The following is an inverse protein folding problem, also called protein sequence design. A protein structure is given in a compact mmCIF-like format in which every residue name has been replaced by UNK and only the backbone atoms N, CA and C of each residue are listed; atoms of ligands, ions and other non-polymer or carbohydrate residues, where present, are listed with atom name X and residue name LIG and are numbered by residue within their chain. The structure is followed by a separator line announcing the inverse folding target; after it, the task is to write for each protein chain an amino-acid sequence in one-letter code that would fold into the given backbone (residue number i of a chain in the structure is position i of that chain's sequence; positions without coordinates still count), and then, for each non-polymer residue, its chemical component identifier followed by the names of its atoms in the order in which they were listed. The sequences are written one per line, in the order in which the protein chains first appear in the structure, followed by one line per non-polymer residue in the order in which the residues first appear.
data_IF_250779828992
#
_entry.id   IF_250779828992
#
_cell.length_a   1.000
_cell.length_b   1.000
_cell.length_c   1.000
_cell.angle_alpha   90.00
_cell.angle_beta   90.00
_cell.angle_gamma   90.00
#
_symmetry.space_group_name_H-M   'P 1'
#
loop_
_entity.id
_entity.type
_entity.pdbx_description
1 polymer ?
#
# COMPACT_ATOMS: atom_id res chain seq x y z
N UNK A 1 2.87 0.08 -10.47
CA UNK A 1 2.64 -1.29 -10.60
C UNK A 1 3.21 -2.39 -10.86
N UNK A 2 3.73 -3.20 -10.18
CA UNK A 2 4.21 -4.47 -10.10
C UNK A 2 3.70 -5.26 -11.22
N UNK A 3 4.33 -5.44 -12.40
CA UNK A 3 4.04 -6.74 -13.18
C UNK A 3 4.97 -7.80 -13.63
N UNK A 4 4.61 -8.64 -12.81
CA UNK A 4 4.92 -10.01 -13.11
C UNK A 4 3.51 -10.72 -14.09
N UNK A 5 4.02 -11.70 -15.31
CA UNK A 5 3.00 -11.79 -16.04
C UNK A 5 1.57 -12.63 -15.68
N UNK A 6 1.80 -12.76 -14.52
CA UNK A 6 0.66 -13.89 -13.87
C UNK A 6 0.88 -13.00 -12.24
N UNK A 7 0.99 -11.96 -11.93
CA UNK A 7 1.43 -11.56 -10.62
C UNK A 7 0.75 -9.64 -11.23
N UNK A 8 -0.45 -9.47 -10.56
CA UNK A 8 -1.06 -8.27 -10.45
C UNK A 8 -0.42 -7.58 -8.55
N UNK A 9 -0.31 -7.04 -8.19
CA UNK A 9 0.00 -6.04 -7.22
C UNK A 9 -0.76 -4.53 -6.87
N UNK A 10 -1.82 -4.79 -5.90
CA UNK A 10 -2.34 -3.20 -5.88
C UNK A 10 -1.62 -3.02 -4.11
N UNK A 11 -0.81 -1.28 -4.24
CA UNK A 11 -0.78 -0.95 -2.78
C UNK A 11 -1.31 0.25 -2.64
N UNK A 12 -2.38 0.51 -1.46
CA UNK A 12 -3.12 1.27 -0.87
C UNK A 12 -2.18 2.14 0.33
N UNK A 13 -2.76 3.33 0.25
CA UNK A 13 -2.43 3.85 1.39
C UNK A 13 -3.52 4.78 2.04
N UNK A 14 -3.67 4.65 3.34
CA UNK A 14 -5.16 4.92 4.51
C UNK A 14 -4.35 5.92 5.05
N UNK A 15 -5.06 6.99 5.22
CA UNK A 15 -5.15 8.09 6.54
C UNK A 15 -5.31 7.39 7.54
N UNK A 16 -6.31 6.64 7.66
CA UNK A 16 -6.44 5.67 9.37
C UNK A 16 -6.92 4.12 8.84
N UNK A 17 -6.56 3.47 9.82
CA UNK A 17 -7.23 2.12 9.86
C UNK A 17 -9.00 2.30 9.54
N UNK A 18 -9.44 2.95 10.32
CA UNK A 18 -10.77 2.94 10.17
C UNK A 18 -11.53 3.56 9.17
N UNK A 19 -11.02 3.97 8.07
CA UNK A 19 -10.96 4.55 6.67
C UNK A 19 -10.88 3.07 5.87
N UNK A 20 -9.80 2.56 6.06
CA UNK A 20 -9.28 1.36 5.82
C UNK A 20 -10.78 0.10 5.83
N UNK A 21 -11.55 0.11 6.76
CA UNK A 21 -12.41 -0.58 7.23
C UNK A 21 -13.69 -0.36 6.97
N UNK A 22 -14.24 0.70 7.32
CA UNK A 22 -15.57 1.71 6.22
C UNK A 22 -15.54 1.19 4.81
N UNK A 23 -14.36 1.77 3.48
CA UNK A 23 -14.18 1.47 2.72
C UNK A 23 -14.08 -0.32 2.60
N UNK A 24 -13.55 -1.38 2.97
CA UNK A 24 -13.79 -2.68 2.80
C UNK A 24 -15.61 -2.86 2.60
N UNK A 25 -16.00 -2.75 3.88
CA UNK A 25 -17.27 -2.66 4.17
C UNK A 25 -18.32 -1.68 3.64
N UNK A 26 -17.69 -1.20 2.13
CA UNK A 26 -18.55 -0.52 1.69
C UNK A 26 -19.18 -0.66 0.67
N UNK A 27 -20.18 -0.61 -0.41
CA UNK A 27 -20.71 -1.17 -1.63
C UNK A 27 -20.05 -1.30 -2.75
N UNK A 28 -19.11 -0.59 -2.83
CA UNK A 28 -18.00 -0.50 -4.14
C UNK A 28 -17.18 -1.85 -4.05
N UNK A 29 -16.71 -2.07 -2.41
CA UNK A 29 -15.70 -2.91 -2.53
C UNK A 29 -16.04 -4.59 -2.27
N UNK A 30 -17.52 -4.24 -1.46
CA UNK A 30 -18.25 -5.72 -1.77
C UNK A 30 -18.94 -6.29 -2.61
N UNK A 31 -19.66 -5.01 -3.75
CA UNK A 31 -19.91 -5.38 -5.06
C UNK A 31 -18.80 -6.02 -5.82
N UNK A 32 -17.72 -5.58 -6.11
CA UNK A 32 -16.18 -5.86 -6.54
C UNK A 32 -16.22 -7.78 -6.29
N UNK A 33 -16.17 -7.97 -4.42
CA UNK A 33 -16.11 -8.92 -3.96
C UNK A 33 -16.81 -9.99 -4.37
N UNK A 34 -18.00 -9.65 -4.34
CA UNK A 34 -18.93 -10.58 -4.31
C UNK A 34 -18.62 -10.73 -6.38
N UNK A 35 -18.81 -10.16 -6.77
CA UNK A 35 -18.63 -10.21 -8.42
C UNK A 35 -17.38 -11.16 -8.46
N UNK A 36 -16.13 -10.74 -7.93
CA UNK A 36 -14.97 -12.19 -8.01
C UNK A 36 -15.23 -13.21 -7.67
N UNK A 37 -15.42 -13.33 -6.22
CA UNK A 37 -16.35 -14.77 -5.77
C UNK A 37 -17.23 -15.66 -6.38
N UNK A 38 -18.12 -15.04 -7.25
CA UNK A 38 -19.11 -15.33 -8.06
C UNK A 38 -18.05 -16.41 -9.46
N UNK A 39 -17.59 -15.56 -9.95
CA UNK A 39 -16.58 -15.76 -11.33
C UNK A 39 -15.69 -17.00 -11.07
N UNK A 40 -14.86 -16.59 -9.59
CA UNK A 40 -13.75 -17.93 -9.63
C UNK A 40 -14.57 -19.38 -9.40
N UNK A 41 -15.53 -18.93 -8.80
CA UNK A 41 -16.37 -20.06 -8.06
C UNK A 41 -15.28 -21.20 -7.38
N UNK A 42 -15.29 -22.38 -7.85
CA UNK A 42 -14.42 -23.47 -7.40
C UNK A 42 -12.70 -23.77 -8.11
N UNK A 43 -13.10 -22.38 -8.71
CA UNK A 43 -11.66 -22.99 -10.36
C UNK A 43 -10.47 -22.30 -8.98
N UNK A 44 -9.24 -23.05 -9.55
CA UNK A 44 -7.88 -22.64 -8.49
C UNK A 44 -7.04 -21.85 -9.16
N UNK A 45 -7.74 -21.44 -10.61
CA UNK A 45 -7.21 -20.57 -11.69
C UNK A 45 -6.38 -19.00 -11.29
N UNK A 46 -6.44 -18.38 -10.35
CA UNK A 46 -6.18 -17.33 -9.22
C UNK A 46 -6.49 -17.45 -7.96
N UNK A 47 -5.35 -16.90 -7.48
CA UNK A 47 -5.14 -16.72 -6.06
C UNK A 47 -5.06 -15.39 -5.71
N UNK A 48 -5.16 -15.21 -4.43
CA UNK A 48 -5.26 -13.80 -3.88
C UNK A 48 -4.99 -14.05 -2.78
N UNK A 49 -3.91 -12.78 -2.04
CA UNK A 49 -3.61 -12.23 -0.79
C UNK A 49 -3.22 -10.98 -0.47
N UNK A 50 -3.79 -10.46 0.68
CA UNK A 50 -3.48 -9.48 0.94
C UNK A 50 -2.60 -8.99 2.52
N UNK A 51 -2.04 -7.95 2.11
CA UNK A 51 -1.35 -7.55 3.80
C UNK A 51 -1.15 -6.37 4.39
N UNK A 52 -1.53 -6.21 5.60
CA UNK A 52 -2.17 -4.75 6.21
C UNK A 52 -1.49 -4.79 6.89
N UNK A 53 -0.24 -3.45 7.17
CA UNK A 53 0.25 -2.56 8.25
C UNK A 53 0.07 -1.68 8.79
N UNK A 54 -0.25 -1.36 9.99
CA UNK A 54 -0.60 -0.65 10.78
C UNK A 54 1.23 0.36 10.84
N UNK A 55 1.54 1.22 10.27
CA UNK A 55 2.66 1.53 10.37
C UNK A 55 2.79 3.32 11.33
N UNK A 56 3.43 3.19 12.34
CA UNK A 56 3.34 4.51 13.25
C UNK A 56 4.61 5.53 13.03
N UNK A 57 4.48 6.11 13.75
CA UNK A 57 5.38 7.72 13.26
C UNK A 57 6.40 6.74 13.57
N UNK A 58 7.63 7.28 13.13
CA UNK A 58 9.39 6.74 12.97
C UNK A 58 9.39 4.87 13.19
N UNK A 59 8.04 4.42 13.02
CA UNK A 59 8.62 2.69 12.51
C UNK A 59 8.48 2.31 11.38
N UNK A 60 8.45 3.60 10.02
CA UNK A 60 9.20 3.19 8.92
C UNK A 60 9.89 4.61 8.03
N UNK A 61 10.13 4.23 7.51
CA UNK A 61 11.22 5.37 6.16
C UNK A 61 10.87 4.45 4.50
N UNK A 62 10.91 5.96 4.02
CA UNK A 62 11.02 5.05 2.34
C UNK A 62 12.16 6.65 1.68
N UNK A 63 12.60 6.09 0.38
CA UNK A 63 13.50 7.17 -0.45
C UNK A 63 13.76 6.69 -1.52
N UNK A 64 13.72 8.11 -2.35
CA UNK A 64 13.12 7.93 -3.84
C UNK A 64 14.47 8.68 -4.67
N UNK A 65 15.21 7.71 -5.30
CA UNK A 65 16.07 8.10 -5.98
C UNK A 65 15.77 8.55 -7.56
N UNK A 66 15.92 9.58 -8.66
CA UNK A 66 15.77 9.58 -9.82
C UNK A 66 14.45 8.77 -10.14
N UNK A 67 13.44 9.16 -9.43
CA UNK A 67 12.06 8.36 -9.58
C UNK A 67 10.88 9.65 -9.53
N UNK A 68 9.99 9.36 -10.79
CA UNK A 68 8.56 10.48 -10.21
C UNK A 68 8.15 10.47 -8.81
N UNK A 69 6.96 11.57 -8.76
CA UNK A 69 6.97 10.90 -7.06
C UNK A 69 5.81 10.37 -7.06
N UNK A 70 5.76 9.00 -6.16
CA UNK A 70 5.23 7.90 -5.95
C UNK A 70 5.00 7.19 -4.89
N UNK A 71 4.17 5.86 -4.40
CA UNK A 71 3.97 5.37 -2.91
C UNK A 71 3.75 6.57 -2.04
N UNK A 72 4.23 6.05 -1.14
CA UNK A 72 4.06 7.02 0.43
C UNK A 72 4.53 8.43 0.07
N UNK A 73 5.41 8.70 -0.56
CA UNK A 73 5.92 10.30 -0.96
C UNK A 73 4.57 11.23 -1.59
N UNK A 74 4.04 10.22 -2.37
CA UNK A 74 2.97 10.88 -2.99
C UNK A 74 1.67 11.12 -2.20
N UNK A 75 1.87 10.03 -1.36
CA UNK A 75 0.54 9.93 -0.49
C UNK A 75 0.49 10.84 1.31
N UNK A 76 1.47 11.00 1.42
CA UNK A 76 2.22 11.98 2.72
C UNK A 76 3.13 13.15 2.24
N UNK A 77 3.62 13.28 1.43
CA UNK A 77 4.43 14.07 1.21
C UNK A 77 6.14 13.56 1.04
N UNK A 78 7.05 14.52 0.90
CA UNK A 78 7.99 13.46 1.33
C UNK A 78 9.08 15.21 1.81
N UNK A 79 10.59 15.16 1.75
CA UNK A 79 11.31 15.91 2.23
C UNK A 79 12.86 15.86 1.39
N UNK A 80 13.59 16.91 1.13
CA UNK A 80 15.25 16.63 1.05
C UNK A 80 15.93 15.50 2.00
N UNK A 81 16.57 14.99 1.64
CA UNK A 81 17.36 13.85 2.82
C UNK A 81 18.83 14.94 2.80
N UNK A 82 19.06 15.58 4.09
CA UNK A 82 19.99 16.07 4.61
C UNK A 82 21.03 15.06 5.24
N UNK A 83 22.18 15.67 5.81
CA UNK A 83 22.82 15.56 6.49
C UNK A 83 22.55 15.01 8.12
N UNK A 84 21.80 15.01 8.59
CA UNK A 84 21.29 14.71 10.16
C UNK A 84 20.17 13.77 9.82
N UNK A 85 20.35 13.63 8.74
CA UNK A 85 18.85 12.34 8.31
C UNK A 85 19.61 11.35 7.24
N UNK A 86 20.87 11.24 6.87
CA UNK A 86 21.54 10.37 5.78
C UNK A 86 21.52 9.10 5.95
N UNK A 87 21.27 8.68 7.15
CA UNK A 87 20.72 6.90 7.51
C UNK A 87 19.37 6.99 8.07
N UNK A 88 19.14 5.33 7.68
CA UNK A 88 18.17 4.57 7.84
C UNK A 88 17.70 5.05 9.13
N UNK A 89 18.45 4.80 10.07
CA UNK A 89 18.51 5.06 11.36
C UNK A 89 18.37 6.46 11.97
N UNK A 90 18.59 6.70 11.41
CA UNK A 90 18.62 8.68 11.50
C UNK A 90 17.08 8.96 11.22
N UNK A 91 16.83 8.60 9.60
CA UNK A 91 15.00 9.03 9.52
C UNK A 91 14.12 8.44 10.38
N UNK A 92 14.01 6.99 10.76
CA UNK A 92 13.35 5.79 11.73
C UNK A 92 13.24 7.21 13.15
N UNK A 93 14.39 7.73 13.56
CA UNK A 93 14.04 8.85 14.41
C UNK A 93 13.26 10.38 14.53
N UNK A 94 13.47 10.57 13.20
CA UNK A 94 12.92 12.09 12.77
C UNK A 94 11.33 11.72 13.18
#
# INVERSE_FOLDING_TARGET
MYFGLRTTVMIQYWRSKDDLLAYAKGAKHLTAWKNFNQKVGSSKAVGIYHETYLLEQGNYESVYGNMPLYGLAKAKGHIPITKEIMTAKKRLKA
#
